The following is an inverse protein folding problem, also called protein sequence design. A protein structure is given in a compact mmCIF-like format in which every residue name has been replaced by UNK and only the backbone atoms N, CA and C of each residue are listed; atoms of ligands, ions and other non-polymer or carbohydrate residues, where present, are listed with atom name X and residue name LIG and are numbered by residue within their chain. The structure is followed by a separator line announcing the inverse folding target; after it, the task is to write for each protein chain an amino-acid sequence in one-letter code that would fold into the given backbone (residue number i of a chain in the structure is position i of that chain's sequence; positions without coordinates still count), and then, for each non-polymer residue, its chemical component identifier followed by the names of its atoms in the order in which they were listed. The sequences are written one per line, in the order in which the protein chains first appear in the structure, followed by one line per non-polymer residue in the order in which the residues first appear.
data_IF_840698723856
#
_entry.id   IF_840698723856
#
_cell.length_a   1.000
_cell.length_b   1.000
_cell.length_c   1.000
_cell.angle_alpha   90.00
_cell.angle_beta   90.00
_cell.angle_gamma   90.00
#
_symmetry.space_group_name_H-M   'P 1'
#
loop_
_entity.id
_entity.type
_entity.pdbx_description
1 polymer ?
#
# COMPACT_ATOMS: atom_id res chain seq x y z
N UNK A 1 -16.03 13.85 -27.74
CA UNK A 1 -15.07 13.58 -29.06
C UNK A 1 -14.05 13.90 -27.94
N UNK A 2 -12.42 12.60 -27.46
CA UNK A 2 -11.74 12.93 -27.15
C UNK A 2 -10.93 14.06 -28.02
N UNK A 3 -9.79 14.94 -27.18
CA UNK A 3 -9.04 15.55 -28.04
C UNK A 3 -7.59 14.33 -28.18
N UNK A 4 -6.83 13.95 -28.80
CA UNK A 4 -5.23 13.27 -28.79
C UNK A 4 -4.40 14.40 -27.52
N UNK A 5 -4.56 15.14 -26.76
CA UNK A 5 -4.30 15.45 -25.90
C UNK A 5 -4.94 14.93 -24.49
N UNK A 6 -5.95 14.16 -24.20
CA UNK A 6 -6.50 13.69 -22.71
C UNK A 6 -5.32 12.88 -22.36
N UNK A 7 -4.68 11.48 -23.30
CA UNK A 7 -3.42 10.55 -22.63
C UNK A 7 -2.75 10.50 -23.91
N UNK A 8 -1.33 9.74 -23.58
CA UNK A 8 -0.50 8.99 -24.16
C UNK A 8 -0.28 7.66 -23.78
N UNK A 9 -0.22 7.14 -24.91
CA UNK A 9 0.25 5.23 -24.36
C UNK A 9 1.44 5.07 -24.18
N UNK A 10 2.15 4.45 -23.47
CA UNK A 10 3.64 3.93 -23.43
C UNK A 10 4.00 3.24 -24.55
N UNK A 11 3.39 2.85 -25.12
CA UNK A 11 4.14 2.42 -26.23
C UNK A 11 2.62 2.52 -27.87
N UNK A 12 2.93 3.10 -28.62
CA UNK A 12 2.29 3.30 -29.64
C UNK A 12 2.17 2.20 -30.47
N UNK A 13 3.26 1.52 -30.03
CA UNK A 13 3.05 -0.14 -31.10
C UNK A 13 1.56 -1.02 -30.70
N UNK A 14 1.11 -0.56 -29.65
CA UNK A 14 0.38 -1.20 -28.96
C UNK A 14 -1.10 -0.46 -28.56
N UNK A 15 -2.13 -1.42 -29.41
CA UNK A 15 -3.36 -1.13 -30.38
C UNK A 15 -4.35 -1.41 -28.47
N UNK A 16 -5.41 -0.68 -28.35
CA UNK A 16 -6.49 -0.34 -27.11
C UNK A 16 -7.53 -0.58 -27.82
N UNK A 17 -7.93 -2.24 -27.17
CA UNK A 17 -9.06 -3.10 -27.91
C UNK A 17 -9.95 -1.71 -27.32
N UNK A 18 -11.30 -1.69 -28.49
CA UNK A 18 -12.44 -0.79 -28.33
C UNK A 18 -12.88 -0.96 -26.96
N UNK A 19 -12.80 -1.55 -25.97
CA UNK A 19 -13.86 -1.82 -24.58
C UNK A 19 -13.07 -1.01 -23.25
N UNK A 20 -11.66 -1.25 -23.50
CA UNK A 20 -10.83 -0.63 -23.08
C UNK A 20 -10.68 0.69 -23.12
N UNK A 21 -10.81 1.12 -24.34
CA UNK A 21 -10.50 2.24 -24.94
C UNK A 21 -12.01 3.06 -24.62
N UNK A 22 -13.02 2.80 -24.64
CA UNK A 22 -14.43 3.48 -23.84
C UNK A 22 -14.54 3.05 -22.34
N UNK A 23 -13.56 2.36 -22.14
CA UNK A 23 -13.62 2.56 -20.29
C UNK A 23 -12.81 3.81 -19.48
N UNK A 24 -11.29 4.42 -20.70
CA UNK A 24 -10.51 5.23 -20.31
C UNK A 24 -10.87 6.44 -20.86
N UNK A 25 -12.24 6.35 -22.22
CA UNK A 25 -12.74 7.66 -22.03
C UNK A 25 -13.67 8.04 -21.18
N UNK A 26 -14.21 7.15 -20.74
CA UNK A 26 -15.60 7.23 -19.79
C UNK A 26 -15.13 7.96 -18.57
N UNK A 27 -13.50 7.13 -17.84
CA UNK A 27 -12.78 7.16 -16.65
C UNK A 27 -12.51 8.92 -16.42
N UNK A 28 -12.05 9.30 -17.79
CA UNK A 28 -11.33 10.78 -18.30
C UNK A 28 -12.46 11.82 -18.21
N UNK A 29 -13.75 11.26 -18.70
CA UNK A 29 -15.09 12.11 -18.42
C UNK A 29 -15.64 12.53 -17.10
N UNK A 30 -15.92 11.48 -16.16
CA UNK A 30 -16.20 11.62 -15.33
C UNK A 30 -15.40 11.31 -13.72
N UNK A 31 -14.32 11.27 -14.15
CA UNK A 31 -13.41 11.62 -12.59
C UNK A 31 -12.74 12.52 -12.56
N UNK A 32 -12.53 13.68 -11.83
CA UNK A 32 -11.65 14.57 -11.81
C UNK A 32 -10.24 14.08 -11.35
N UNK A 33 -9.36 13.70 -12.14
CA UNK A 33 -7.56 13.59 -11.53
C UNK A 33 -7.12 14.89 -11.71
N UNK A 34 -6.21 15.00 -10.74
CA UNK A 34 -4.95 16.27 -11.06
C UNK A 34 -4.29 16.02 -12.00
N UNK A 35 -4.40 15.67 -12.92
CA UNK A 35 -3.45 15.28 -14.11
C UNK A 35 -4.14 16.10 -15.21
N UNK A 36 -5.80 15.75 -15.11
CA UNK A 36 -6.46 16.14 -15.79
C UNK A 36 -6.55 18.18 -15.67
N UNK A 37 -7.18 18.34 -14.57
CA UNK A 37 -6.84 19.63 -13.61
C UNK A 37 -5.81 20.52 -14.23
N UNK A 38 -4.61 20.24 -14.13
CA UNK A 38 -3.19 20.67 -14.74
C UNK A 38 -3.37 20.78 -16.16
N UNK A 39 -3.99 20.17 -16.93
CA UNK A 39 -3.87 19.85 -18.62
C UNK A 39 -2.76 19.11 -18.94
N UNK A 40 -2.84 17.93 -18.21
CA UNK A 40 -1.69 17.54 -18.08
C UNK A 40 -2.04 16.01 -18.98
N UNK A 41 -1.63 15.17 -19.97
CA UNK A 41 -2.42 13.95 -20.44
C UNK A 41 -1.79 12.92 -19.35
N UNK A 42 -2.72 11.78 -19.06
CA UNK A 42 -2.22 10.77 -18.48
C UNK A 42 -1.76 9.55 -19.27
N UNK A 43 -0.91 8.96 -18.59
CA UNK A 43 -0.11 8.15 -19.57
C UNK A 43 -0.99 6.75 -19.25
N UNK A 44 -1.48 5.90 -20.37
CA UNK A 44 -1.65 4.54 -20.53
C UNK A 44 -0.72 3.65 -20.67
N UNK A 45 -0.35 2.62 -19.19
CA UNK A 45 0.38 1.80 -19.49
C UNK A 45 -0.70 0.34 -19.76
N UNK A 46 0.58 -0.69 -20.24
CA UNK A 46 0.28 -2.17 -20.77
C UNK A 46 0.77 -3.30 -20.30
N UNK A 47 0.53 -3.31 -19.01
CA UNK A 47 0.92 -4.79 -18.11
C UNK A 47 0.94 -6.16 -19.88
N UNK A 48 1.74 -6.67 -19.76
CA UNK A 48 2.21 -7.79 -20.91
C UNK A 48 1.96 -8.74 -20.26
N UNK A 49 2.07 -9.28 -18.99
CA UNK A 49 1.79 -10.68 -18.34
C UNK A 49 -0.22 -10.54 -18.09
N UNK A 50 -0.74 -9.78 -17.65
CA UNK A 50 -1.90 -9.50 -17.58
C UNK A 50 -2.98 -9.40 -18.87
N UNK A 51 -2.10 -8.32 -20.00
CA UNK A 51 -2.91 -7.79 -20.84
C UNK A 51 -3.82 -7.29 -20.90
N UNK A 52 -3.41 -6.23 -19.64
CA UNK A 52 -4.56 -4.74 -19.11
C UNK A 52 -3.80 -3.95 -19.75
N UNK A 53 -4.67 -2.80 -19.96
CA UNK A 53 -4.53 -1.45 -19.64
C UNK A 53 -4.84 -1.18 -17.97
N UNK A 54 -4.07 -0.13 -17.88
CA UNK A 54 -3.90 0.80 -16.50
C UNK A 54 -3.29 2.40 -17.12
N UNK A 55 -3.70 3.16 -15.83
CA UNK A 55 -3.19 4.33 -15.91
C UNK A 55 -2.51 4.59 -14.10
N UNK A 56 -1.60 5.12 -13.81
CA UNK A 56 -1.33 6.22 -12.79
C UNK A 56 -1.56 7.23 -12.70
N UNK A 57 -2.33 7.37 -11.86
CA UNK A 57 -2.37 8.90 -11.77
C UNK A 57 -2.84 9.52 -10.00
N UNK A 58 -3.33 10.77 -9.66
CA UNK A 58 -3.53 11.61 -8.59
C UNK A 58 -4.69 12.06 -8.86
N UNK A 59 -5.81 11.45 -7.45
CA UNK A 59 -7.53 12.54 -6.87
C UNK A 59 -7.04 12.53 -6.09
N UNK A 60 -7.89 13.91 -5.59
CA UNK A 60 -8.25 14.50 -4.39
C UNK A 60 -8.97 13.36 -3.33
N UNK A 61 -8.72 13.75 -1.83
CA UNK A 61 -9.50 13.15 -0.86
C UNK A 61 -11.24 13.17 -1.43
N UNK A 62 -11.31 14.10 -1.43
CA UNK A 62 -13.27 13.81 -1.80
C UNK A 62 -13.63 13.21 -2.71
N UNK A 63 -12.68 13.62 -4.25
CA UNK A 63 -13.37 12.53 -5.50
C UNK A 63 -13.36 11.24 -5.48
N UNK A 64 -12.20 10.79 -4.63
CA UNK A 64 -12.07 8.96 -3.62
C UNK A 64 -12.78 8.91 -3.02
N UNK A 65 -13.62 9.37 -1.90
CA UNK A 65 -14.49 8.93 -0.76
C UNK A 65 -15.70 9.22 -1.87
N UNK A 66 -16.68 10.05 -2.67
CA UNK A 66 -17.48 10.13 -4.05
C UNK A 66 -17.70 8.44 -4.27
N UNK A 67 -16.78 8.01 -5.13
CA UNK A 67 -16.67 6.87 -6.12
C UNK A 67 -15.70 5.71 -5.93
N UNK A 68 -15.63 5.86 -4.56
CA UNK A 68 -14.96 4.48 -3.99
C UNK A 68 -16.14 3.34 -3.76
N UNK A 69 -16.36 2.58 -3.96
CA UNK A 69 -16.59 1.10 -3.96
C UNK A 69 -15.57 -0.02 -2.80
N UNK A 70 -15.66 -0.33 -1.76
CA UNK A 70 -15.06 -1.30 -0.93
C UNK A 70 -15.45 -2.46 -0.88
N UNK A 71 -16.51 -2.64 -1.58
CA UNK A 71 -17.66 -4.00 -1.47
C UNK A 71 -17.51 -4.29 -2.82
N UNK A 72 -16.60 -4.20 -3.71
CA UNK A 72 -16.45 -4.51 -4.85
C UNK A 72 -16.73 -6.09 -5.02
N UNK A 73 -17.51 -6.55 -5.22
CA UNK A 73 -17.48 -8.54 -5.37
C UNK A 73 -16.86 -8.68 -6.54
N UNK A 74 -15.73 -9.34 -6.28
CA UNK A 74 -15.36 -10.11 -7.81
C UNK A 74 -15.66 -11.10 -8.14
N UNK A 75 -16.75 -12.02 -7.76
CA UNK A 75 -17.71 -12.89 -8.01
C UNK A 75 -19.30 -12.55 -7.07
N UNK A 76 -20.51 -13.15 -6.61
CA UNK A 76 -21.41 -13.35 -6.02
C UNK A 76 -21.20 -14.75 -5.28
N UNK A 77 -20.67 -15.42 -5.96
CA UNK A 77 -20.42 -16.93 -5.78
C UNK A 77 -19.01 -17.71 -5.53
N UNK A 78 -17.94 -16.49 -5.42
CA UNK A 78 -17.03 -16.94 -4.76
C UNK A 78 -16.50 -15.63 -3.54
N UNK A 79 -17.47 -15.43 -2.74
CA UNK A 79 -17.32 -14.42 -1.98
C UNK A 79 -16.82 -14.70 -0.17
N UNK A 80 -16.61 -16.02 0.28
CA UNK A 80 -15.78 -16.37 0.72
C UNK A 80 -14.13 -16.74 0.99
N UNK A 81 -13.54 -16.81 -0.50
CA UNK A 81 -11.88 -16.82 -0.56
C UNK A 81 -11.47 -15.24 -0.48
N UNK A 82 -12.36 -14.46 -1.41
CA UNK A 82 -12.18 -13.33 -1.17
C UNK A 82 -12.09 -12.33 -0.26
N UNK A 83 -13.15 -12.58 0.93
CA UNK A 83 -13.06 -12.13 2.18
C UNK A 83 -12.44 -12.23 3.46
N UNK A 84 -11.63 -13.44 2.66
CA UNK A 84 -10.16 -13.78 3.92
C UNK A 84 -8.53 -12.99 3.72
N UNK A 85 -8.64 -12.22 2.96
CA UNK A 85 -7.68 -10.90 2.38
C UNK A 85 -7.85 -9.63 3.00
N UNK A 86 -9.79 -9.25 3.37
CA UNK A 86 -10.28 -8.37 3.28
C UNK A 86 -10.40 -8.15 4.93
N UNK A 87 -9.94 -8.99 5.85
CA UNK A 87 -10.15 -8.50 7.45
C UNK A 87 -9.40 -7.36 8.02
N UNK A 88 -10.06 -6.37 7.85
CA UNK A 88 -9.77 -5.17 8.36
C UNK A 88 -9.16 -5.18 9.71
N UNK A 89 -7.85 -5.15 9.87
CA UNK A 89 -7.29 -5.60 11.37
C UNK A 89 -7.58 -4.10 12.03
N UNK A 90 -8.95 -3.34 12.63
CA UNK A 90 -8.57 -2.25 13.42
C UNK A 90 -8.10 -1.83 14.75
N UNK A 91 -7.93 -3.30 14.99
CA UNK A 91 -6.97 -3.29 16.45
C UNK A 91 -5.02 -3.49 15.79
N UNK A 92 -4.83 -3.51 14.90
CA UNK A 92 -3.39 -3.54 14.33
C UNK A 92 -2.41 -1.93 14.65
N UNK A 93 -1.59 -2.22 14.94
CA UNK A 93 -1.15 -0.89 15.77
C UNK A 93 -0.78 -0.21 14.43
N UNK A 94 -0.09 -0.65 13.20
CA UNK A 94 0.22 -0.16 11.86
C UNK A 94 -0.66 0.70 11.18
N UNK A 95 -2.16 0.05 11.62
CA UNK A 95 -3.75 1.00 10.82
C UNK A 95 -4.06 2.00 12.16
N UNK A 96 -3.93 1.78 13.41
CA UNK A 96 -3.52 2.91 14.17
C UNK A 96 -2.89 4.47 13.78
N UNK A 97 -1.65 3.67 13.70
CA UNK A 97 -0.80 4.52 12.87
C UNK A 97 -1.22 5.39 11.25
N UNK A 98 -1.64 4.43 10.76
CA UNK A 98 -2.01 4.81 9.66
C UNK A 98 -3.24 5.84 9.37
N UNK A 99 -4.62 5.45 11.01
CA UNK A 99 -5.02 6.66 10.62
C UNK A 99 -4.88 7.84 11.17
N UNK A 100 -3.58 8.04 12.27
CA UNK A 100 -2.89 8.91 12.75
C UNK A 100 -2.97 9.93 11.93
N UNK A 101 -1.80 8.73 10.56
CA UNK A 101 -0.98 9.60 9.87
C UNK A 101 -1.83 10.52 8.53
N UNK A 102 -3.17 9.88 8.43
CA UNK A 102 -4.42 10.45 7.27
C UNK A 102 -4.97 11.84 7.94
N UNK A 103 -4.34 11.52 9.21
CA UNK A 103 -5.45 13.00 9.91
C UNK A 103 -4.30 13.89 9.92
N UNK A 104 -3.21 13.32 9.81
CA UNK A 104 -2.10 14.12 10.06
C UNK A 104 -1.74 15.38 8.57
N UNK A 105 -2.27 14.56 7.52
CA UNK A 105 -2.64 15.08 6.04
C UNK A 105 -1.48 14.27 5.61
N UNK A 106 -1.63 13.35 5.68
CA UNK A 106 -0.17 12.05 5.05
C UNK A 106 -1.35 11.40 3.00
N UNK A 107 -0.50 11.50 2.05
CA UNK A 107 -0.99 11.40 1.13
C UNK A 107 -0.53 9.59 1.21
N UNK A 108 -1.53 9.24 0.33
CA UNK A 108 -1.17 7.72 0.03
C UNK A 108 -1.08 7.13 -1.54
N UNK A 109 -0.02 6.10 -1.45
CA UNK A 109 -0.16 5.55 -3.00
C UNK A 109 -0.15 4.43 -3.27
N UNK A 110 -0.15 3.73 -4.26
CA UNK A 110 -0.38 2.58 -4.56
C UNK A 110 -1.90 1.82 -4.12
N UNK A 111 -2.80 2.55 -4.34
CA UNK A 111 -4.02 2.40 -4.12
C UNK A 111 -4.53 1.72 -5.95
N UNK A 112 -5.00 0.23 -5.73
CA UNK A 112 -4.99 -0.35 -6.71
C UNK A 112 -6.43 -0.63 -7.04
N UNK A 113 -7.08 -0.17 -8.10
CA UNK A 113 -8.73 0.22 -8.56
C UNK A 113 -8.96 -0.74 -9.84
N UNK A 114 -9.93 -0.89 -10.27
CA UNK A 114 -10.88 -1.29 -11.43
C UNK A 114 -11.93 0.02 -11.65
N UNK A 115 -11.62 0.63 -12.85
CA UNK A 115 -13.05 1.18 -13.33
C UNK A 115 -14.09 0.49 -13.60
N UNK A 116 -15.12 0.40 -13.02
CA UNK A 116 -16.51 -0.41 -13.67
C UNK A 116 -17.42 0.15 -13.44
N UNK A 117 -18.50 0.48 -14.53
CA UNK A 117 -19.87 1.03 -13.88
C UNK A 117 -21.15 -0.24 -13.89
N UNK A 118 -20.62 -1.45 -13.94
CA UNK A 118 -21.31 -2.53 -14.81
C UNK A 118 -22.43 -2.75 -13.72
N UNK A 119 -21.88 -2.62 -12.39
CA UNK A 119 -22.59 -3.44 -11.02
C UNK A 119 -23.12 -2.50 -9.96
N UNK A 120 -22.37 -1.21 -9.96
CA UNK A 120 -22.69 0.02 -9.31
C UNK A 120 -22.50 1.32 -9.91
N UNK A 121 -23.24 1.79 -10.85
CA UNK A 121 -22.61 3.44 -11.34
C UNK A 121 -22.04 4.25 -10.78
N UNK A 122 -22.60 4.63 -10.00
CA UNK A 122 -22.75 5.62 -8.74
C UNK A 122 -21.05 5.54 -8.16
N UNK A 123 -20.98 4.46 -7.85
CA UNK A 123 -19.46 3.65 -7.44
C UNK A 123 -18.83 3.01 -8.43
N UNK A 124 -17.87 4.03 -8.86
CA UNK A 124 -17.28 3.54 -10.53
C UNK A 124 -15.88 2.73 -10.02
N UNK A 125 -15.20 3.40 -9.23
CA UNK A 125 -13.85 3.03 -8.34
C UNK A 125 -13.37 2.01 -7.75
N UNK A 126 -13.05 0.55 -8.09
CA UNK A 126 -13.70 -0.72 -7.46
C UNK A 126 -12.43 -1.22 -6.77
N UNK A 127 -11.78 -1.43 -5.92
CA UNK A 127 -10.94 -1.34 -4.68
C UNK A 127 -10.43 -2.60 -4.56
N UNK A 128 -9.60 -2.94 -5.43
CA UNK A 128 -8.96 -4.40 -5.86
C UNK A 128 -7.63 -4.51 -4.42
N UNK A 129 -7.10 -3.28 -4.03
CA UNK A 129 -5.95 -3.33 -2.99
C UNK A 129 -5.76 -2.18 -2.41
N UNK A 130 -5.22 -1.79 -0.68
CA UNK A 130 -4.86 -0.73 -0.40
C UNK A 130 -6.04 -0.28 0.63
N UNK A 131 -6.69 -1.38 1.06
CA UNK A 131 -8.40 -1.37 1.77
C UNK A 131 -7.99 -0.70 2.50
N UNK A 132 -6.71 -0.77 3.50
CA UNK A 132 -6.33 -0.34 4.93
C UNK A 132 -6.13 1.06 4.61
N UNK A 133 -5.88 1.58 3.41
CA UNK A 133 -5.47 3.09 3.06
C UNK A 133 -6.64 3.65 2.65
N UNK A 134 -7.73 3.03 2.19
CA UNK A 134 -8.86 3.97 1.56
C UNK A 134 -9.64 3.71 3.14
N UNK A 135 -9.74 3.09 3.83
CA UNK A 135 -10.34 3.47 4.87
C UNK A 135 -9.69 4.07 5.84
N UNK A 136 -8.41 5.22 6.02
CA UNK A 136 -7.78 5.87 7.09
C UNK A 136 -8.02 6.90 6.32
N UNK A 137 -8.50 7.22 4.80
CA UNK A 137 -8.68 8.59 3.98
C UNK A 137 -10.33 8.38 4.39
N UNK A 138 -10.72 7.77 4.96
CA UNK A 138 -12.39 7.92 5.38
C UNK A 138 -12.56 8.52 6.84
N UNK A 139 -11.50 8.36 7.40
CA UNK A 139 -11.50 9.19 8.42
C UNK A 139 -10.77 9.99 8.28
N UNK A 140 -10.02 10.76 7.11
CA UNK A 140 -9.17 12.14 7.52
C UNK A 140 -10.73 13.00 7.17
N UNK A 141 -10.18 14.33 7.94
CA UNK A 141 -11.09 15.47 7.70
C UNK A 141 -11.08 16.22 6.32
N UNK A 142 -12.25 16.86 4.96
CA UNK A 142 -11.71 17.26 4.43
C UNK A 142 -10.71 18.39 3.76
N UNK A 143 -9.42 17.79 3.90
CA UNK A 143 -8.30 18.57 3.74
C UNK A 143 -8.12 18.48 2.02
N UNK A 144 -8.10 18.56 1.01
CA UNK A 144 -7.86 18.49 0.01
C UNK A 144 -5.79 17.86 -0.62
N UNK A 145 -6.20 16.25 -0.11
CA UNK A 145 -5.00 16.01 -0.05
C UNK A 145 -5.02 14.69 -1.47
N UNK A 146 -3.89 15.33 -1.98
CA UNK A 146 -4.08 14.16 -3.68
C UNK A 146 -3.17 12.70 -3.07
N UNK A 147 -3.86 11.85 -3.28
CA UNK A 147 -4.01 10.36 -3.29
C UNK A 147 -3.26 9.82 -4.82
N UNK A 148 -2.31 8.66 -4.75
CA UNK A 148 -1.93 8.07 -5.64
C UNK A 148 -2.89 6.55 -6.21
N UNK A 149 -3.28 6.82 -7.09
CA UNK A 149 -3.87 5.46 -7.62
C UNK A 149 -3.56 4.93 -8.95
N UNK A 150 -3.34 3.72 -8.82
CA UNK A 150 -3.19 2.57 -10.47
C UNK A 150 -4.70 2.34 -10.73
N UNK A 151 -5.20 2.76 -11.79
CA UNK A 151 -6.77 2.43 -12.14
C UNK A 151 -6.39 1.90 -13.64
N UNK A 152 -6.83 0.26 -13.59
CA UNK A 152 -6.82 -1.02 -14.58
C UNK A 152 -8.67 -0.56 -14.93
N UNK A 153 -8.17 -0.88 -16.71
CA UNK A 153 -9.86 -0.97 -17.31
C UNK A 153 -9.79 -2.20 -17.86
N UNK A 154 -10.96 -2.50 -18.09
CA UNK A 154 -11.52 -4.00 -18.99
C UNK A 154 -10.98 -4.90 -18.22
N UNK A 155 -11.25 -4.96 -16.52
CA UNK A 155 -10.89 -6.21 -16.03
C UNK A 155 -11.85 -7.38 -16.36
N UNK A 156 -11.56 -9.16 -16.86
CA UNK A 156 -12.37 -10.14 -16.88
C UNK A 156 -12.08 -10.57 -15.32
N UNK A 157 -12.43 -11.78 -14.79
CA UNK A 157 -12.90 -12.11 -13.62
C UNK A 157 -11.09 -12.86 -12.86
N UNK A 158 -11.06 -13.51 -14.31
CA UNK A 158 -9.14 -14.00 -13.79
C UNK A 158 -7.95 -13.23 -13.63
N UNK A 159 -8.03 -11.89 -14.60
CA UNK A 159 -6.91 -10.47 -14.29
C UNK A 159 -7.56 -10.34 -13.25
N UNK A 160 -8.70 -9.54 -12.45
CA UNK A 160 -9.40 -9.05 -11.38
C UNK A 160 -8.64 -10.10 -10.14
N UNK A 161 -8.91 -11.26 -10.17
CA UNK A 161 -8.31 -12.04 -9.12
C UNK A 161 -7.17 -12.02 -9.11
N UNK A 162 -6.26 -12.12 -10.26
CA UNK A 162 -4.72 -12.05 -10.35
C UNK A 162 -4.19 -10.36 -9.25
N UNK A 163 -4.74 -9.69 -10.33
CA UNK A 163 -4.45 -8.08 -9.73
C UNK A 163 -4.43 -7.62 -8.17
N UNK A 164 -5.42 -8.16 -7.90
CA UNK A 164 -5.69 -8.08 -6.62
C UNK A 164 -5.52 -9.14 -5.53
N UNK A 165 -4.98 -10.40 -6.06
CA UNK A 165 -4.45 -11.18 -4.85
C UNK A 165 -2.39 -10.55 -5.15
N UNK A 166 -1.90 -9.94 -5.95
CA UNK A 166 -0.63 -9.45 -6.06
C UNK A 166 -0.54 -7.95 -5.42
N UNK A 167 -1.88 -6.98 -5.39
CA UNK A 167 -1.51 -6.24 -4.83
C UNK A 167 -2.25 -6.27 -3.00
N UNK A 168 -2.26 -7.34 -2.79
CA UNK A 168 -2.50 -7.46 -1.52
C UNK A 168 -1.71 -8.80 -1.04
N UNK A 169 -0.83 -8.83 -1.56
CA UNK A 169 1.03 -9.85 -1.58
C UNK A 169 1.76 -8.92 -0.50
N UNK A 170 1.25 -8.98 0.68
CA UNK A 170 2.33 -8.44 2.00
C UNK A 170 3.70 -9.38 1.87
N UNK A 171 4.60 -8.93 1.17
CA UNK A 171 6.07 -9.64 2.01
C UNK A 171 6.13 -9.13 3.06
N UNK A 172 6.08 -9.89 4.42
CA UNK A 172 6.26 -8.67 5.36
C UNK A 172 7.77 -8.92 5.37
N UNK A 173 8.51 -7.66 5.93
CA UNK A 173 9.45 -7.20 6.50
C UNK A 173 9.68 -7.96 7.90
N UNK A 174 10.70 -8.83 7.89
CA UNK A 174 10.89 -9.48 9.55
C UNK A 174 11.33 -8.08 10.74
N UNK A 175 10.39 -8.57 11.88
CA UNK A 175 9.94 -7.78 13.04
C UNK A 175 11.89 -7.53 13.32
N UNK A 176 12.49 -8.11 13.31
CA UNK A 176 14.19 -8.00 13.52
C UNK A 176 14.70 -6.79 12.87
N UNK A 177 14.43 -6.51 11.62
CA UNK A 177 14.73 -5.69 10.81
C UNK A 177 14.14 -4.17 11.01
N UNK A 178 13.07 -4.44 11.12
CA UNK A 178 12.38 -2.95 11.42
C UNK A 178 12.86 -2.54 12.80
N UNK A 179 13.07 -3.75 13.79
CA UNK A 179 13.81 -2.84 15.16
C UNK A 179 15.39 -2.63 15.22
N UNK A 180 16.05 -2.90 13.91
CA UNK A 180 17.00 -2.46 13.54
C UNK A 180 17.40 -0.85 13.11
N UNK A 181 16.16 -0.80 11.77
CA UNK A 181 15.93 0.47 11.41
C UNK A 181 15.56 1.74 12.68
N UNK A 182 14.70 1.12 13.62
CA UNK A 182 14.66 2.11 14.82
C UNK A 182 15.93 2.27 15.85
N UNK A 183 16.70 1.47 15.86
CA UNK A 183 17.50 1.85 16.48
C UNK A 183 18.29 2.74 15.87
N UNK A 184 18.80 2.31 15.10
CA UNK A 184 19.85 3.11 13.81
C UNK A 184 19.19 4.85 14.10
N UNK A 185 17.63 4.96 14.31
CA UNK A 185 17.04 6.52 14.45
C UNK A 185 17.19 7.06 15.49
N UNK A 186 17.66 6.71 16.39
CA UNK A 186 17.88 7.20 18.01
C UNK A 186 19.18 8.12 17.80
N UNK A 187 18.77 9.18 18.75
CA UNK A 187 19.98 9.86 18.76
C UNK A 187 20.51 9.68 20.49
N UNK A 188 21.96 9.22 20.22
CA UNK A 188 23.05 8.90 19.33
C UNK A 188 22.40 7.94 19.00
N UNK A 189 23.05 7.38 17.31
CA UNK A 189 22.37 6.19 16.87
C UNK A 189 23.38 4.97 17.09
N UNK A 190 22.66 3.95 16.98
CA UNK A 190 23.15 2.31 17.28
C UNK A 190 23.24 2.48 18.87
N UNK A 191 22.65 3.46 19.99
CA UNK A 191 22.96 3.45 21.24
C UNK A 191 22.56 1.49 22.08
N UNK A 192 22.07 0.58 21.54
CA UNK A 192 22.12 -0.33 21.80
C UNK A 192 22.77 -1.64 21.32
N UNK A 193 23.24 -1.62 20.08
CA UNK A 193 24.48 -2.08 19.49
C UNK A 193 26.08 -1.51 20.06
N UNK A 194 26.25 -0.78 20.61
CA UNK A 194 27.44 0.11 20.82
C UNK A 194 27.72 -0.44 22.33
N UNK A 195 26.32 -0.32 23.38
CA UNK A 195 26.18 -1.22 24.46
C UNK A 195 26.74 -2.43 24.35
N UNK A 196 26.02 -3.29 23.66
CA UNK A 196 26.15 -4.82 23.55
C UNK A 196 27.87 -4.92 22.85
N UNK A 197 27.88 -4.65 21.73
CA UNK A 197 29.68 -4.47 21.48
C UNK A 197 30.32 -4.28 22.70
N UNK A 198 30.59 -3.41 23.40
CA UNK A 198 31.29 -2.55 24.56
C UNK A 198 31.33 -3.85 25.73
N UNK A 199 30.36 -4.58 25.77
CA UNK A 199 29.76 -5.91 26.64
C UNK A 199 30.52 -6.93 26.29
N UNK A 200 30.85 -7.53 25.16
CA UNK A 200 31.67 -8.51 23.80
C UNK A 200 30.55 -9.27 23.69
N UNK A 201 29.07 -9.00 23.51
CA UNK A 201 28.16 -9.81 23.18
C UNK A 201 27.88 -9.52 21.72
N UNK A 202 28.61 -8.91 21.15
CA UNK A 202 28.54 -8.54 19.57
C UNK A 202 29.83 -8.12 19.33
N UNK A 203 30.67 -8.51 18.08
CA UNK A 203 31.89 -7.71 18.02
C UNK A 203 31.87 -6.79 17.45
N UNK A 204 32.83 -5.78 17.57
CA UNK A 204 33.14 -4.34 17.20
C UNK A 204 32.93 -4.27 15.45
N UNK A 205 32.06 -3.67 15.06
CA UNK A 205 31.47 -3.45 13.53
C UNK A 205 30.43 -4.66 12.76
N UNK A 206 30.10 -5.69 13.86
CA UNK A 206 29.04 -6.45 13.65
C UNK A 206 27.69 -5.99 14.15
N UNK A 207 26.81 -6.04 13.42
CA UNK A 207 25.13 -5.81 13.68
C UNK A 207 24.27 -7.01 14.18
N UNK A 208 23.05 -6.62 14.86
CA UNK A 208 22.41 -7.83 14.62
C UNK A 208 22.16 -8.50 13.42
N UNK A 209 21.49 -9.66 14.27
CA UNK A 209 20.80 -10.45 13.28
C UNK A 209 19.42 -10.37 12.90
N UNK A 210 19.13 -10.57 11.72
CA UNK A 210 17.84 -9.82 11.06
C UNK A 210 16.77 -11.04 11.23
N UNK A 211 16.84 -12.53 11.93
CA UNK A 211 16.07 -13.64 12.33
C UNK A 211 16.56 -14.19 13.79
N UNK A 212 15.62 -14.82 14.63
CA UNK A 212 16.33 -15.55 15.49
C UNK A 212 16.90 -16.30 15.59
N UNK A 213 17.04 -17.59 13.85
CA UNK A 213 17.49 -18.33 13.66
C UNK A 213 18.63 -18.28 12.17
N UNK A 214 19.18 -16.71 12.41
CA UNK A 214 20.30 -16.40 11.41
C UNK A 214 21.56 -17.71 11.50
N UNK A 215 22.34 -17.93 10.59
CA UNK A 215 23.58 -18.73 10.18
C UNK A 215 24.28 -18.83 11.06
N UNK A 216 24.46 -17.10 11.87
CA UNK A 216 25.64 -16.89 12.59
C UNK A 216 25.39 -16.78 14.01
N UNK A 217 24.34 -17.19 14.11
CA UNK A 217 24.07 -17.42 15.70
C UNK A 217 24.08 -15.70 16.50
N UNK A 218 23.61 -14.94 15.58
CA UNK A 218 24.04 -13.62 16.16
C UNK A 218 22.60 -12.79 17.16
N UNK A 219 22.68 -12.36 17.92
CA UNK A 219 21.69 -11.81 18.99
C UNK A 219 20.79 -10.87 18.00
N UNK A 220 19.59 -10.78 18.10
CA UNK A 220 18.48 -9.71 17.82
C UNK A 220 18.16 -8.60 18.73
N UNK A 221 18.05 -7.47 18.34
CA UNK A 221 18.04 -6.59 19.29
C UNK A 221 16.82 -6.86 20.03
N UNK A 222 15.88 -7.91 19.77
CA UNK A 222 14.87 -7.99 20.81
C UNK A 222 15.29 -9.18 21.84
N UNK A 223 16.36 -9.68 21.81
CA UNK A 223 17.01 -10.65 22.71
C UNK A 223 18.18 -9.61 23.47
N UNK A 224 18.79 -8.40 22.99
CA UNK A 224 19.49 -7.99 23.50
C UNK A 224 18.56 -6.88 24.37
N UNK A 225 17.00 -6.23 24.02
CA UNK A 225 16.22 -5.66 24.44
C UNK A 225 16.06 -6.47 26.37
N UNK A 226 15.37 -7.90 25.56
CA UNK A 226 15.14 -8.91 26.81
C UNK A 226 16.15 -8.81 27.79
N UNK A 227 17.47 -9.37 27.60
CA UNK A 227 18.99 -9.26 28.38
C UNK A 227 18.87 -7.90 29.43
N UNK A 228 18.62 -6.61 28.77
CA UNK A 228 19.00 -5.92 29.53
C UNK A 228 17.81 -5.80 30.50
N UNK A 229 16.94 -5.40 30.16
CA UNK A 229 15.40 -5.66 31.22
C UNK A 229 15.48 -6.88 32.26
N UNK A 230 14.95 -7.99 31.33
CA UNK A 230 15.01 -9.01 32.52
C UNK A 230 16.21 -9.38 33.50
N UNK A 231 17.51 -9.35 33.08
CA UNK A 231 19.15 -10.08 33.70
C UNK A 231 19.09 -9.14 34.54
N UNK A 232 19.73 -7.67 33.28
CA UNK A 232 20.61 -6.91 34.02
C UNK A 232 19.39 -6.07 35.36
N UNK A 233 18.24 -5.22 34.68
CA UNK A 233 17.60 -4.22 35.65
C UNK A 233 17.15 -5.17 36.41
N UNK A 234 16.51 -6.62 36.05
CA UNK A 234 15.66 -7.29 37.06
C UNK A 234 16.53 -7.87 38.32
N UNK A 235 17.76 -8.14 38.10
CA UNK A 235 18.36 -8.77 39.20
C UNK A 235 18.28 -7.86 40.11
N UNK A 236 18.11 -6.21 40.25
CA UNK A 236 18.12 -5.56 40.98
C UNK A 236 16.64 -4.60 41.38
N UNK A 237 15.25 -5.59 41.06
CA UNK A 237 14.03 -5.49 41.18
C UNK A 237 13.30 -5.86 42.50
N UNK A 238 13.39 -4.99 43.15
CA UNK A 238 12.91 -5.26 44.49
C UNK A 238 11.25 -5.69 44.97
N UNK A 239 10.74 -5.68 44.46
CA UNK A 239 9.09 -5.78 44.13
C UNK A 239 8.79 -4.76 44.33
#
# INVERSE_FOLDING_TARGET
MLEENDFILQNKTIKIDKESQQKIVDFFANVKTFEKNIKRPLLIFYDAKSKVFYTECHIYTEELKKFKDEDATIDPDYQEEYRLNRALQPDNPDFITMQEDAKGGRQFSDIVIEYNKDYRENKPLKILGGQHRTKAIEKMSPKHTLHGIRVYFNLNKDQRAEIARISNTNITIADDLLDRMEEQRLDPPNKLRNFVQKIGLLKKGEDFGDRKANKENLPTIRLARTFIVNFYKGKNYKG
#
